data_IF_056874735712
#
_entry.id   IF_056874735712
#
_cell.length_a   1.000
_cell.length_b   1.000
_cell.length_c   1.000
_cell.angle_alpha   90.00
_cell.angle_beta   90.00
_cell.angle_gamma   90.00
#
_symmetry.space_group_name_H-M   'P 1'
#
loop_
_entity.id
_entity.type
_entity.pdbx_description
1 polymer ?
#
# COMPACT_ATOMS: atom_id res chain seq x y z
N UNK A 1 32.57 15.40 -1.87
CA UNK A 1 31.58 14.50 -2.09
C UNK A 1 30.30 14.11 -1.01
N UNK A 2 30.09 15.43 -0.26
CA UNK A 2 28.66 15.09 0.45
C UNK A 2 27.56 15.35 0.36
N UNK A 3 27.18 15.79 -0.89
CA UNK A 3 25.88 16.07 -1.65
C UNK A 3 25.34 14.67 -1.86
N UNK A 4 26.17 13.73 -1.94
CA UNK A 4 25.31 12.19 -1.82
C UNK A 4 24.90 11.37 -0.82
N UNK A 5 25.23 11.88 0.12
CA UNK A 5 24.82 11.66 1.24
C UNK A 5 23.37 12.82 2.15
N UNK A 6 23.07 13.55 1.62
CA UNK A 6 22.11 14.49 1.84
C UNK A 6 21.13 14.26 1.17
N UNK A 7 21.32 14.23 -0.23
CA UNK A 7 20.50 14.12 -1.48
C UNK A 7 19.43 12.93 -1.70
N UNK A 8 20.31 11.46 -1.19
CA UNK A 8 19.23 10.67 -1.18
C UNK A 8 17.59 10.76 -0.39
N UNK A 9 17.81 10.91 1.23
CA UNK A 9 16.76 10.81 1.66
C UNK A 9 15.64 11.71 1.44
N UNK A 10 15.52 12.80 1.07
CA UNK A 10 15.14 14.00 0.30
C UNK A 10 14.15 13.60 -1.11
N UNK A 11 15.28 12.72 -1.82
CA UNK A 11 14.57 12.65 -3.35
C UNK A 11 14.07 11.54 -3.25
N UNK A 12 14.15 10.23 -2.14
CA UNK A 12 13.50 8.82 -1.82
C UNK A 12 12.32 9.30 -1.09
N UNK A 13 12.18 10.41 -0.45
CA UNK A 13 11.19 10.84 0.37
C UNK A 13 9.90 11.47 -0.71
N UNK A 14 10.54 12.79 -1.34
CA UNK A 14 9.61 13.09 -2.40
C UNK A 14 9.17 12.19 -3.73
N UNK A 15 9.59 11.12 -3.80
CA UNK A 15 8.81 10.02 -4.56
C UNK A 15 8.28 9.19 -4.52
N UNK A 16 8.51 8.98 -3.28
CA UNK A 16 7.14 7.81 -2.53
C UNK A 16 6.03 8.98 -2.30
N UNK A 17 6.56 9.62 -1.60
CA UNK A 17 4.87 10.87 -1.70
C UNK A 17 4.32 10.87 -2.50
N UNK A 18 4.77 10.88 -3.60
CA UNK A 18 4.38 11.43 -5.45
C UNK A 18 3.69 10.32 -6.09
N UNK A 19 4.19 8.72 -5.61
CA UNK A 19 3.99 7.63 -5.66
C UNK A 19 2.48 7.24 -5.03
N UNK A 20 2.57 7.17 -3.93
CA UNK A 20 1.54 7.46 -2.93
C UNK A 20 0.50 8.41 -3.45
N UNK A 21 0.59 9.55 -3.82
CA UNK A 21 -0.55 10.48 -3.62
C UNK A 21 -1.23 9.79 -4.78
N UNK A 22 -0.46 9.66 -6.10
CA UNK A 22 -0.82 9.24 -7.92
C UNK A 22 -1.47 8.32 -7.45
N UNK A 23 -1.54 7.05 -6.24
CA UNK A 23 -1.76 5.73 -6.07
C UNK A 23 -3.19 5.99 -5.44
N UNK A 24 -3.22 7.01 -4.53
CA UNK A 24 -3.98 6.93 -3.53
C UNK A 24 -5.49 7.98 -4.37
N UNK A 25 -4.89 8.47 -5.48
CA UNK A 25 -6.28 9.47 -6.27
C UNK A 25 -6.66 8.78 -7.22
N UNK A 26 -5.53 7.92 -8.03
CA UNK A 26 -6.16 6.91 -9.13
C UNK A 26 -7.41 6.08 -8.28
N UNK A 27 -7.31 5.62 -7.61
CA UNK A 27 -7.99 4.53 -6.59
C UNK A 27 -9.48 5.29 -6.31
N UNK A 28 -9.23 6.63 -5.39
CA UNK A 28 -10.26 7.43 -5.47
C UNK A 28 -11.13 7.55 -6.90
N UNK A 29 -10.31 8.02 -7.98
CA UNK A 29 -10.99 8.22 -9.04
C UNK A 29 -11.86 6.88 -9.99
N UNK A 30 -10.88 5.86 -9.57
CA UNK A 30 -11.71 4.84 -10.22
C UNK A 30 -13.08 4.20 -9.19
N UNK A 31 -12.83 4.25 -7.95
CA UNK A 31 -13.98 4.30 -7.06
C UNK A 31 -15.09 4.94 -7.48
N UNK A 32 -14.38 6.41 -7.39
CA UNK A 32 -15.94 7.63 -8.27
C UNK A 32 -16.48 7.13 -9.54
N UNK A 33 -15.74 6.55 -10.55
CA UNK A 33 -16.34 6.07 -11.71
C UNK A 33 -17.03 4.70 -11.27
N UNK A 34 -16.32 4.03 -10.66
CA UNK A 34 -17.44 2.81 -10.61
C UNK A 34 -19.16 2.97 -10.38
N UNK A 35 -18.48 4.23 -9.19
CA UNK A 35 -20.48 4.57 -8.74
C UNK A 35 -20.96 5.25 -9.83
N UNK A 36 -20.44 6.06 -10.50
CA UNK A 36 -20.97 6.65 -11.60
C UNK A 36 -21.47 5.59 -12.40
N UNK A 37 -21.04 4.43 -13.03
CA UNK A 37 -21.03 3.51 -14.11
C UNK A 37 -22.01 2.15 -13.89
N UNK A 38 -22.00 1.96 -12.34
CA UNK A 38 -21.99 0.71 -11.76
C UNK A 38 -23.88 0.73 -11.50
N UNK A 39 -24.72 1.65 -11.53
CA UNK A 39 -25.85 1.73 -11.13
C UNK A 39 -26.60 0.87 -11.90
N UNK A 40 -26.04 -0.15 -13.18
CA UNK A 40 -26.73 -0.66 -14.06
C UNK A 40 -25.73 -2.19 -14.49
N UNK A 41 -24.44 -2.58 -13.90
CA UNK A 41 -23.78 -3.58 -14.53
C UNK A 41 -23.65 -4.55 -13.39
N UNK A 42 -23.20 -5.55 -13.69
CA UNK A 42 -23.16 -7.19 -13.12
C UNK A 42 -21.75 -6.95 -12.02
N UNK A 43 -21.07 -5.28 -12.02
CA UNK A 43 -20.33 -5.43 -10.37
C UNK A 43 -20.93 -4.75 -9.37
N UNK A 44 -22.11 -4.97 -9.04
CA UNK A 44 -22.91 -4.04 -7.74
C UNK A 44 -22.02 -5.31 -6.94
N UNK A 45 -21.54 -6.17 -6.64
CA UNK A 45 -21.53 -7.39 -5.84
C UNK A 45 -19.96 -7.15 -5.60
N UNK A 46 -19.18 -6.26 -6.38
CA UNK A 46 -17.84 -5.94 -5.66
C UNK A 46 -18.47 -4.96 -4.40
N UNK A 47 -18.91 -3.97 -4.75
CA UNK A 47 -19.49 -3.18 -3.81
C UNK A 47 -20.00 -3.33 -2.42
N UNK A 48 -21.12 -4.68 -2.48
CA UNK A 48 -21.35 -5.86 -1.27
C UNK A 48 -20.31 -6.55 -0.61
N UNK A 49 -19.20 -6.35 -1.25
CA UNK A 49 -17.97 -7.01 -0.51
C UNK A 49 -17.54 -7.29 1.12
N UNK A 50 -16.42 -7.97 1.80
CA UNK A 50 -17.04 -8.10 2.95
C UNK A 50 -16.14 -6.73 3.14
N UNK A 51 -14.76 -6.70 1.94
CA UNK A 51 -13.65 -5.87 2.34
C UNK A 51 -14.28 -4.25 1.77
N UNK A 52 -15.17 -4.13 1.33
CA UNK A 52 -15.53 -2.82 0.69
C UNK A 52 -16.68 -2.13 2.23
N UNK A 53 -17.82 -3.10 3.01
CA UNK A 53 -18.38 -3.16 4.16
C UNK A 53 -17.38 -2.57 5.10
N UNK A 54 -16.33 -3.38 5.45
CA UNK A 54 -15.39 -2.94 6.57
C UNK A 54 -14.50 -1.68 6.39
N UNK A 55 -14.55 -1.08 4.80
CA UNK A 55 -13.75 -0.03 4.42
C UNK A 55 -14.63 1.39 4.72
N UNK A 56 -16.30 0.77 4.85
CA UNK A 56 -17.04 1.92 4.57
C UNK A 56 -17.85 2.02 6.23
N UNK A 57 -17.60 0.99 6.86
CA UNK A 57 -17.98 1.30 8.30
C UNK A 57 -16.65 1.83 8.77
N UNK A 58 -15.57 1.56 8.31
CA UNK A 58 -14.18 2.40 9.02
C UNK A 58 -14.23 4.01 8.57
N UNK A 59 -15.12 4.44 7.20
CA UNK A 59 -14.97 5.44 6.81
C UNK A 59 -16.38 6.10 7.91
N UNK A 60 -17.16 5.90 7.70
CA UNK A 60 -18.50 6.08 8.90
C UNK A 60 -18.10 6.50 10.24
N UNK A 61 -17.26 5.66 10.73
CA UNK A 61 -17.24 5.58 11.97
C UNK A 61 -16.12 6.47 12.20
N UNK A 62 -14.81 6.78 11.46
CA UNK A 62 -13.27 7.68 11.63
C UNK A 62 -13.85 8.85 10.72
N UNK A 63 -14.77 8.89 10.05
CA UNK A 63 -15.24 10.32 8.74
C UNK A 63 -13.68 10.19 8.30
N UNK A 64 -13.41 11.68 8.19
CA UNK A 64 -12.09 12.44 7.45
C UNK A 64 -10.71 11.67 8.30
N UNK A 65 -10.42 11.03 9.07
CA UNK A 65 -9.02 10.37 9.76
C UNK A 65 -9.40 9.41 9.25
N UNK A 66 -10.78 8.46 8.86
CA UNK A 66 -10.31 7.03 8.55
C UNK A 66 -9.32 6.52 7.47
N UNK A 67 -8.78 7.92 6.79
CA UNK A 67 -8.00 8.09 5.35
C UNK A 67 -6.23 7.40 5.56
N UNK A 68 -6.15 8.92 6.64
CA UNK A 68 -4.60 8.89 7.19
C UNK A 68 -4.24 7.53 7.96
N UNK A 69 -5.44 7.25 8.59
CA UNK A 69 -5.16 6.05 9.37
C UNK A 69 -5.12 4.61 8.70
N UNK A 70 -5.61 4.53 7.84
CA UNK A 70 -5.74 3.27 6.60
C UNK A 70 -4.63 3.03 6.33
N UNK A 71 -3.66 4.19 6.38
CA UNK A 71 -1.82 4.66 5.22
C UNK A 71 -1.16 3.54 6.53
N UNK A 72 -1.92 3.42 7.96
CA UNK A 72 -0.69 2.59 8.62
C UNK A 72 -1.08 1.36 8.23
N UNK A 73 -1.97 0.54 7.55
CA UNK A 73 -2.31 -0.68 7.58
C UNK A 73 -2.21 -1.11 6.04
N UNK A 74 -1.43 -1.82 5.47
CA UNK A 74 -1.23 -2.50 3.60
C UNK A 74 -2.71 -2.92 3.60
N UNK A 75 -2.86 -2.65 2.52
CA UNK A 75 -4.18 -2.70 1.97
C UNK A 75 -5.31 -2.94 2.42
N UNK A 76 -5.77 -2.21 3.70
CA UNK A 76 -6.75 -1.01 3.63
C UNK A 76 -7.16 -0.02 3.14
N UNK A 77 -5.88 0.34 3.23
CA UNK A 77 -5.54 1.88 2.54
C UNK A 77 -6.10 1.97 0.80
N UNK A 78 -6.29 0.94 0.09
CA UNK A 78 -6.83 1.28 -1.32
C UNK A 78 -8.84 0.61 -1.17
N UNK A 79 -8.65 0.15 -0.35
CA UNK A 79 -10.35 -0.10 0.09
C UNK A 79 -10.52 0.71 0.72
N UNK A 80 -9.94 1.73 1.27
CA UNK A 80 -10.51 3.12 2.08
C UNK A 80 -10.34 4.35 0.99
N UNK A 81 -9.52 4.17 0.28
CA UNK A 81 -9.40 5.12 -0.82
C UNK A 81 -10.37 4.58 -2.22
N UNK A 82 -10.82 3.95 -2.53
CA UNK A 82 -12.04 3.37 -3.31
C UNK A 82 -13.27 3.72 -3.03
N UNK A 83 -13.31 3.18 -1.25
CA UNK A 83 -14.72 3.57 -0.83
C UNK A 83 -15.20 4.64 -0.23
N UNK A 84 -14.24 5.94 -0.66
CA UNK A 84 -14.29 7.14 -0.21
C UNK A 84 -14.36 7.46 -1.39
N UNK A 85 -14.32 7.39 -2.74
CA UNK A 85 -14.37 7.46 -4.22
C UNK A 85 -16.15 7.29 -4.57
N UNK A 86 -16.63 6.17 -4.10
CA UNK A 86 -17.84 5.40 -4.48
C UNK A 86 -18.42 6.16 -3.54
N UNK A 87 -18.42 6.56 -2.24
CA UNK A 87 -19.45 7.47 -1.43
C UNK A 87 -18.86 8.98 -1.48
N UNK A 88 -18.34 9.19 -2.84
CA UNK A 88 -18.31 10.43 -3.29
C UNK A 88 -18.13 11.82 -2.24
N UNK A 89 -16.90 11.06 -1.60
CA UNK A 89 -16.53 12.08 -0.56
C UNK A 89 -15.96 13.55 -1.68
N UNK A 90 -16.90 14.72 -1.10
CA UNK A 90 -15.75 16.31 -1.35
C UNK A 90 -14.32 15.76 -1.59
N UNK A 91 -13.83 16.22 -2.32
CA UNK A 91 -12.78 16.43 -2.53
C UNK A 91 -11.18 17.49 -1.97
N UNK A 92 -12.33 18.38 -0.97
CA UNK A 92 -11.56 19.48 -0.06
C UNK A 92 -11.65 18.80 1.15
N UNK A 93 -12.44 17.32 1.63
CA UNK A 93 -11.80 17.22 2.39
C UNK A 93 -11.16 15.99 2.26
N UNK A 94 -11.18 15.24 1.13
CA UNK A 94 -10.22 14.13 1.03
C UNK A 94 -8.72 14.20 0.29
N UNK A 95 -8.70 15.41 -0.08
CA UNK A 95 -7.17 15.84 -0.34
C UNK A 95 -6.22 15.97 1.05
N UNK A 96 -6.73 16.99 1.64
CA UNK A 96 -5.97 17.42 2.78
C UNK A 96 -5.71 15.92 3.75
N UNK A 97 -6.65 15.01 3.60
CA UNK A 97 -6.57 13.61 4.73
C UNK A 97 -6.11 13.01 3.88
N UNK A 98 -5.40 12.81 2.40
CA UNK A 98 -4.86 11.11 2.20
C UNK A 98 -3.51 12.43 1.73
N UNK A 99 -3.20 13.77 1.51
CA UNK A 99 -1.80 14.34 2.25
C UNK A 99 -1.32 14.29 3.42
N UNK A 100 -2.09 13.98 4.37
CA UNK A 100 -1.38 14.05 6.05
C UNK A 100 -0.96 11.96 5.57
N UNK A 101 -1.87 11.32 5.31
CA UNK A 101 -1.85 9.79 5.23
C UNK A 101 -0.32 9.51 4.23
N UNK A 102 -0.14 10.30 3.27
CA UNK A 102 0.87 10.39 2.06
C UNK A 102 2.55 10.40 2.94
N UNK A 103 1.98 11.88 3.61
CA UNK A 103 3.30 12.17 4.46
C UNK A 103 3.98 11.03 5.34
N UNK A 104 2.84 10.82 6.28
CA UNK A 104 3.36 9.38 6.83
C UNK A 104 3.53 8.62 6.55
N UNK A 105 3.47 7.79 5.38
CA UNK A 105 3.87 7.05 4.40
C UNK A 105 4.55 7.09 4.26
N UNK A 106 5.18 7.93 3.52
CA UNK A 106 6.51 8.61 2.88
C UNK A 106 7.54 8.29 4.25
N UNK A 107 7.58 9.12 5.16
CA UNK A 107 7.96 8.97 6.07
C UNK A 107 8.61 7.96 6.80
N UNK A 108 7.41 7.17 7.47
CA UNK A 108 8.06 5.49 7.27
C UNK A 108 8.61 5.19 6.33
N UNK A 109 8.55 4.63 5.03
CA UNK A 109 9.00 3.81 4.01
C UNK A 109 10.32 4.32 3.53
N UNK A 110 10.37 6.00 3.90
CA UNK A 110 11.68 6.58 3.58
C UNK A 110 13.13 6.10 4.28
N UNK A 111 12.50 6.22 5.82
CA UNK A 111 13.42 5.26 6.92
C UNK A 111 13.49 4.39 7.25
N UNK A 112 12.89 3.62 6.91
CA UNK A 112 12.73 2.20 7.06
C UNK A 112 13.21 1.48 5.94
N UNK A 113 12.86 2.07 4.28
CA UNK A 113 13.43 1.28 3.16
C UNK A 113 14.85 1.50 2.95
N UNK A 114 15.35 3.05 3.75
CA UNK A 114 16.89 3.32 4.00
C UNK A 114 17.53 2.17 4.91
N UNK A 115 17.40 2.25 6.25
CA UNK A 115 17.98 1.44 7.01
C UNK A 115 18.18 -0.23 6.62
N UNK A 116 16.60 -0.77 5.59
CA UNK A 116 16.91 -1.92 5.19
C UNK A 116 18.06 -1.98 3.83
N UNK A 117 17.74 -0.91 3.24
CA UNK A 117 19.28 -1.01 1.93
C UNK A 117 20.43 -0.62 2.80
N UNK A 118 20.86 0.06 3.38
CA UNK A 118 22.10 -0.31 4.38
C UNK A 118 22.38 -1.27 4.93
N UNK A 119 21.18 -2.31 5.58
CA UNK A 119 21.52 -3.44 6.06
C UNK A 119 21.96 -4.19 5.56
N UNK A 120 21.45 -4.24 3.92
CA UNK A 120 21.31 -4.85 2.81
C UNK A 120 22.90 -5.06 2.30
N UNK A 121 23.21 -3.54 2.06
CA UNK A 121 25.17 -3.09 1.28
C UNK A 121 25.62 -4.00 2.57
N UNK A 122 25.51 -3.53 4.11
CA UNK A 122 26.50 -3.87 5.07
C UNK A 122 26.79 -5.50 5.45
N UNK A 123 25.15 -6.64 4.92
CA UNK A 123 25.52 -7.77 5.40
C UNK A 123 25.92 -8.53 3.95
N UNK A 124 26.43 -7.67 2.88
CA UNK A 124 26.62 -8.32 1.91
C UNK A 124 25.58 -9.47 1.04
N UNK A 125 25.42 -9.12 -0.12
CA UNK A 125 24.22 -9.98 -1.26
C UNK A 125 24.32 -11.63 -1.44
N UNK A 126 26.01 -11.38 -0.73
CA UNK A 126 26.34 -13.26 -1.04
C UNK A 126 25.33 -14.20 0.01
N UNK A 127 25.16 -13.41 1.17
CA UNK A 127 24.09 -14.18 2.39
C UNK A 127 22.71 -14.13 2.07
N UNK A 128 22.04 -12.79 1.00
CA UNK A 128 20.78 -13.39 0.80
C UNK A 128 21.11 -14.45 -0.26
N UNK A 129 21.95 -14.45 -1.43
CA UNK A 129 21.78 -15.69 -1.91
C UNK A 129 21.91 -17.26 -1.64
N UNK A 130 22.68 -17.06 -0.58
CA UNK A 130 22.29 -18.15 0.31
C UNK A 130 21.87 -18.33 0.66
N UNK A 131 20.89 -17.53 1.55
CA UNK A 131 19.43 -17.76 2.12
C UNK A 131 18.35 -18.35 1.43
N UNK A 132 18.14 -17.52 0.11
CA UNK A 132 17.34 -17.87 -0.95
C UNK A 132 17.70 -19.36 -1.22
N UNK A 133 18.59 -19.35 -1.68
CA UNK A 133 18.85 -20.69 -2.13
C UNK A 133 18.79 -21.71 -1.13
N UNK A 134 18.85 -21.75 0.22
CA UNK A 134 18.48 -22.91 1.43
C UNK A 134 16.80 -22.82 1.61
N UNK A 135 16.09 -22.24 1.28
CA UNK A 135 15.03 -21.96 0.85
C UNK A 135 14.56 -22.47 0.07
N UNK A 136 15.10 -22.26 -1.03
CA UNK A 136 14.54 -23.18 -2.55
C UNK A 136 14.65 -24.79 -1.81
N UNK A 137 15.84 -25.10 -1.90
CA UNK A 137 16.37 -26.73 -1.61
C UNK A 137 14.88 -26.78 -0.18
N UNK A 138 14.97 -26.80 0.56
CA UNK A 138 13.84 -26.81 1.97
C UNK A 138 12.61 -26.94 1.39
N UNK A 139 11.87 -25.95 0.30
CA UNK A 139 11.03 -25.78 -0.28
C UNK A 139 10.58 -27.42 -1.56
N UNK A 140 11.55 -27.39 -1.95
CA UNK A 140 12.11 -28.23 -3.05
C UNK A 140 11.53 -29.31 -2.68
N UNK A 141 12.16 -29.94 -1.47
CA UNK A 141 12.74 -31.23 -1.09
C UNK A 141 11.55 -31.78 0.12
N UNK A 142 10.69 -30.66 0.57
CA UNK A 142 9.62 -30.26 0.88
C UNK A 142 8.06 -30.82 0.13
N UNK A 143 8.21 -30.26 -1.17
CA UNK A 143 7.16 -30.57 -1.81
C UNK A 143 7.44 -31.84 -2.87
N UNK A 144 8.69 -32.64 -2.64
CA UNK A 144 9.12 -33.74 -3.04
C UNK A 144 8.60 -34.77 -2.01
N UNK A 145 8.90 -34.59 -1.21
CA UNK A 145 8.47 -35.50 0.13
C UNK A 145 7.03 -35.84 0.49
N UNK A 146 5.81 -34.45 0.38
CA UNK A 146 4.85 -34.99 0.25
C UNK A 146 4.36 -35.13 -1.42
N UNK A 147 5.05 -35.43 -2.35
CA UNK A 147 4.55 -35.99 -3.47
C UNK A 147 4.96 -37.58 -3.62
N UNK A 148 6.18 -37.95 -2.79
CA UNK A 148 6.13 -39.61 -2.20
C UNK A 148 5.24 -40.26 -1.59
N UNK A 149 4.38 -39.36 -0.24
CA UNK A 149 3.93 -39.97 0.23
C UNK A 149 2.39 -39.68 0.64
N UNK A 150 1.66 -38.70 -0.41
CA UNK A 150 0.41 -38.86 -0.77
C UNK A 150 0.15 -39.67 -2.20
#
# INVERSE_FOLDING_TARGET
MDWLQDAPFGWAYAVLFLIAMARANTTYWLGRGIAAGVKHTRFQHLLTGPIYQRAERFIQRWGVFAIPLSFMTVGIQTAVNASAGVARMPLVRYLPSVIVGCLIWAAIYSTVGMAVIYAWIAIGWQWIVAGAVVVAIVTIAWIRYRRQNG
#
